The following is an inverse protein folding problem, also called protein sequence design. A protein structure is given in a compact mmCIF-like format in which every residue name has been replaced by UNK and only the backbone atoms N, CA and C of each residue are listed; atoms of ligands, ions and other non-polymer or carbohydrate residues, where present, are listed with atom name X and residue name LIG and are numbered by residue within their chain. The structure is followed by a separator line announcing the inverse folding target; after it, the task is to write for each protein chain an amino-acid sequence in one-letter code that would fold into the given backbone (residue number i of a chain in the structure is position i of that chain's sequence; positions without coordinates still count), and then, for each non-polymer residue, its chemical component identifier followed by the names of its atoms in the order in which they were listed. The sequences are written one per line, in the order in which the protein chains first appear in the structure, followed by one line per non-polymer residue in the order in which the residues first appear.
data_IF_713195353293
#
_entry.id   IF_713195353293
#
_cell.length_a   1.000
_cell.length_b   1.000
_cell.length_c   1.000
_cell.angle_alpha   90.00
_cell.angle_beta   90.00
_cell.angle_gamma   90.00
#
_symmetry.space_group_name_H-M   'P 1'
#
loop_
_entity.id
_entity.type
_entity.pdbx_description
1 polymer ?
#
# COMPACT_ATOMS: atom_id res chain seq x y z
N UNK A 1 -20.03 -25.86 -60.79
CA UNK A 1 -18.07 -25.45 -61.04
C UNK A 1 -18.05 -24.02 -61.40
N UNK A 2 -17.08 -23.85 -60.48
CA UNK A 2 -15.87 -22.50 -60.91
C UNK A 2 -15.47 -21.89 -59.36
N UNK A 3 -14.76 -22.52 -58.81
CA UNK A 3 -13.65 -22.22 -58.36
C UNK A 3 -13.30 -20.81 -57.81
N UNK A 4 -12.59 -20.87 -56.70
CA UNK A 4 -12.12 -20.52 -55.92
C UNK A 4 -11.34 -19.02 -56.39
N UNK A 5 -11.27 -18.07 -55.25
CA UNK A 5 -10.33 -17.04 -54.80
C UNK A 5 -11.18 -16.01 -54.37
N UNK A 6 -11.20 -15.95 -53.17
CA UNK A 6 -11.39 -14.54 -52.25
C UNK A 6 -10.70 -15.12 -50.78
N UNK A 7 -10.02 -15.97 -50.42
CA UNK A 7 -8.48 -15.28 -50.29
C UNK A 7 -8.46 -14.11 -49.49
N UNK A 8 -8.77 -14.15 -47.88
CA UNK A 8 -7.79 -13.46 -47.26
C UNK A 8 -7.32 -12.35 -47.64
N UNK A 9 -8.33 -11.70 -47.36
CA UNK A 9 -7.84 -9.78 -47.74
C UNK A 9 -8.55 -8.61 -46.97
N UNK A 10 -9.00 -9.01 -45.93
CA UNK A 10 -9.27 -8.12 -44.67
C UNK A 10 -8.16 -8.85 -43.09
N UNK A 11 -7.45 -8.13 -43.44
CA UNK A 11 -6.21 -7.86 -42.61
C UNK A 11 -6.68 -8.34 -41.27
N UNK A 12 -5.67 -9.02 -40.58
CA UNK A 12 -5.31 -9.41 -39.99
C UNK A 12 -5.42 -7.58 -38.53
N UNK A 13 -6.45 -7.92 -37.82
CA UNK A 13 -6.56 -6.93 -36.75
C UNK A 13 -5.34 -7.40 -35.46
N UNK A 14 -4.40 -7.59 -35.63
CA UNK A 14 -3.60 -6.76 -34.87
C UNK A 14 -3.71 -6.27 -33.59
N UNK A 15 -4.90 -6.52 -32.91
CA UNK A 15 -5.27 -5.82 -31.22
C UNK A 15 -3.63 -6.04 -30.57
N UNK A 16 -3.13 -4.51 -31.08
CA UNK A 16 -1.85 -3.81 -29.96
C UNK A 16 -2.98 -3.46 -28.70
N UNK A 17 -3.48 -4.49 -28.22
CA UNK A 17 -4.00 -4.27 -26.30
C UNK A 17 -2.32 -3.31 -25.88
N UNK A 18 -2.16 -2.55 -26.31
CA UNK A 18 -1.16 -1.44 -25.53
C UNK A 18 -1.67 -1.80 -24.45
N UNK A 19 -1.13 -2.20 -23.79
CA UNK A 19 -1.32 -2.10 -21.65
C UNK A 19 -1.18 -0.44 -21.61
N UNK A 20 -2.04 0.32 -21.51
CA UNK A 20 -1.93 1.39 -21.25
C UNK A 20 -1.31 1.63 -19.59
N UNK A 21 0.38 1.73 -19.42
CA UNK A 21 0.93 1.89 -18.03
C UNK A 21 0.71 3.71 -18.54
N UNK A 22 -0.57 4.05 -17.52
CA UNK A 22 -0.71 5.46 -17.21
C UNK A 22 0.86 6.04 -16.47
N UNK A 23 1.52 6.69 -18.06
CA UNK A 23 2.21 7.77 -17.13
C UNK A 23 1.64 8.89 -16.56
N UNK A 24 1.23 8.46 -15.06
CA UNK A 24 0.70 9.27 -14.09
C UNK A 24 1.47 10.46 -13.96
N UNK A 25 1.29 12.06 -13.79
CA UNK A 25 1.79 13.22 -13.74
C UNK A 25 2.31 13.27 -12.48
N UNK A 26 3.63 13.52 -12.71
CA UNK A 26 4.33 13.82 -11.39
C UNK A 26 3.83 14.86 -9.96
N UNK A 27 3.67 14.90 -9.06
CA UNK A 27 3.20 15.81 -8.50
C UNK A 27 4.36 16.63 -8.49
N UNK A 28 3.71 18.28 -8.53
CA UNK A 28 4.43 19.69 -8.89
C UNK A 28 4.53 20.58 -6.96
N UNK A 29 3.49 19.84 -6.63
CA UNK A 29 2.73 20.74 -4.95
C UNK A 29 3.13 19.56 -4.22
N UNK A 30 3.20 18.45 -3.95
CA UNK A 30 3.79 17.74 -3.07
C UNK A 30 2.69 16.78 -2.61
N UNK A 31 1.04 17.18 -3.02
CA UNK A 31 0.03 15.92 -3.27
C UNK A 31 -0.31 14.88 -3.94
N UNK A 32 -0.14 13.93 -3.78
CA UNK A 32 0.11 12.66 -4.43
C UNK A 32 -2.05 12.06 -4.21
N UNK A 33 -1.49 10.69 -5.40
CA UNK A 33 -3.24 10.46 -4.90
C UNK A 33 -4.49 10.58 -4.95
N UNK A 34 -5.08 9.94 -3.77
CA UNK A 34 -6.58 10.61 -4.30
C UNK A 34 -6.61 12.38 -3.61
N UNK A 35 -5.94 12.73 -2.70
CA UNK A 35 -5.46 14.26 -1.94
C UNK A 35 -5.51 15.18 -3.39
N UNK A 36 -4.45 14.71 -4.39
CA UNK A 36 -4.66 15.58 -5.78
C UNK A 36 -5.41 15.36 -6.59
N UNK A 37 -5.68 16.70 -7.36
CA UNK A 37 -7.09 16.81 -8.56
C UNK A 37 -6.80 16.33 -9.55
N UNK A 38 -5.27 15.42 -9.73
CA UNK A 38 -4.99 14.65 -11.01
C UNK A 38 -4.52 13.71 -10.44
N UNK A 39 -4.34 13.05 -9.42
CA UNK A 39 -4.21 11.56 -9.41
C UNK A 39 -2.42 11.79 -8.90
N UNK A 40 -2.32 12.83 -8.56
CA UNK A 40 -0.62 13.05 -9.19
C UNK A 40 0.30 11.73 -8.58
N UNK A 41 1.61 11.19 -8.79
CA UNK A 41 2.46 10.13 -8.44
C UNK A 41 3.46 11.03 -7.65
N UNK A 42 4.39 10.37 -6.73
CA UNK A 42 5.60 11.26 -5.69
C UNK A 42 7.02 10.75 -7.15
N UNK A 43 6.81 9.55 -7.28
CA UNK A 43 8.01 9.03 -8.25
C UNK A 43 8.42 10.16 -9.23
N UNK A 44 9.90 10.69 -8.76
CA UNK A 44 10.37 11.68 -9.86
C UNK A 44 10.35 12.87 -9.09
N UNK A 45 9.20 13.24 -8.00
CA UNK A 45 9.19 14.16 -7.18
C UNK A 45 9.88 14.86 -6.76
N UNK A 46 10.47 16.23 -6.82
CA UNK A 46 11.24 17.17 -5.78
C UNK A 46 11.12 17.09 -4.32
N UNK A 47 9.78 16.74 -3.92
CA UNK A 47 9.17 16.18 -2.31
C UNK A 47 9.78 14.71 -1.87
N UNK A 48 9.97 13.97 -2.97
CA UNK A 48 10.38 12.58 -2.54
C UNK A 48 9.30 11.51 -3.07
N UNK A 49 9.93 10.40 -3.37
CA UNK A 49 9.33 9.20 -3.91
C UNK A 49 8.21 8.38 -3.19
N UNK A 50 7.55 8.35 -2.14
CA UNK A 50 6.89 7.98 -1.36
C UNK A 50 5.67 8.83 -0.95
N UNK A 51 4.24 8.12 -1.53
CA UNK A 51 2.92 9.12 -1.24
C UNK A 51 2.59 8.23 -0.13
N UNK A 52 2.71 9.42 1.11
CA UNK A 52 2.02 8.66 2.08
C UNK A 52 0.27 8.12 2.30
N UNK A 53 0.11 7.68 3.15
CA UNK A 53 -1.34 7.52 3.90
C UNK A 53 -2.20 8.27 3.64
N UNK A 54 -1.33 9.79 3.95
CA UNK A 54 -2.54 11.39 3.70
C UNK A 54 -2.44 12.19 2.44
N UNK A 55 -2.22 11.65 1.54
CA UNK A 55 -1.78 11.93 0.25
C UNK A 55 -0.51 13.32 0.00
N UNK A 56 0.05 12.90 1.16
CA UNK A 56 1.71 13.71 0.79
C UNK A 56 2.76 13.33 0.25
N UNK A 57 3.59 13.96 -0.72
CA UNK A 57 4.80 13.05 -1.13
C UNK A 57 6.32 13.57 -0.07
N UNK A 58 6.81 12.54 0.24
CA UNK A 58 7.99 12.81 0.84
C UNK A 58 9.42 11.47 0.83
N UNK A 59 9.99 11.48 1.65
CA UNK A 59 11.23 10.70 1.35
C UNK A 59 11.30 9.33 3.03
N UNK A 60 11.37 10.07 3.77
CA UNK A 60 11.16 9.67 5.28
C UNK A 60 10.12 8.67 5.53
N UNK A 61 10.45 7.76 6.75
CA UNK A 61 9.55 6.81 6.93
C UNK A 61 8.20 6.82 7.32
N UNK A 62 8.15 7.98 7.59
CA UNK A 62 6.85 8.96 7.84
C UNK A 62 6.17 8.56 6.61
N UNK A 63 6.39 8.57 5.44
CA UNK A 63 5.88 9.04 4.44
C UNK A 63 5.89 7.32 3.34
N UNK A 64 7.44 6.93 3.53
CA UNK A 64 7.57 5.71 3.01
C UNK A 64 7.05 4.51 3.47
N UNK A 65 6.39 4.31 5.61
CA UNK A 65 6.13 3.77 5.89
C UNK A 65 4.87 3.11 5.71
N UNK A 66 4.32 2.64 7.00
CA UNK A 66 3.02 2.40 7.07
C UNK A 66 2.17 3.42 6.65
N UNK A 67 1.54 2.62 5.71
CA UNK A 67 0.00 3.30 5.00
C UNK A 67 0.66 4.07 3.60
N UNK A 68 1.67 4.07 3.24
CA UNK A 68 2.26 4.39 1.69
C UNK A 68 1.48 3.46 0.57
N UNK A 69 1.39 4.76 -0.10
CA UNK A 69 0.22 4.41 -1.54
C UNK A 69 1.39 4.02 -2.12
N UNK A 70 0.92 2.61 -2.84
CA UNK A 70 1.99 2.05 -3.85
C UNK A 70 1.60 2.14 -5.11
N UNK A 71 0.38 2.66 -5.45
CA UNK A 71 -0.22 3.27 -6.86
C UNK A 71 0.73 4.69 -7.10
N UNK A 72 0.93 5.00 -6.03
CA UNK A 72 1.12 6.65 -6.13
C UNK A 72 2.90 6.93 -5.56
N UNK A 73 3.63 6.30 -5.56
CA UNK A 73 4.85 6.43 -5.29
C UNK A 73 5.45 5.01 -4.74
N UNK A 74 7.19 5.08 -4.25
CA UNK A 74 8.05 3.82 -3.84
C UNK A 74 7.89 4.09 -2.42
N UNK A 75 7.08 3.08 -1.87
CA UNK A 75 7.12 2.21 -0.27
C UNK A 75 8.13 1.78 0.12
N UNK A 76 8.10 1.52 1.47
CA UNK A 76 9.14 0.47 2.07
C UNK A 76 8.82 -0.53 1.94
N UNK A 77 9.33 -2.09 1.26
CA UNK A 77 9.22 -2.81 1.23
C UNK A 77 8.20 -3.63 2.47
N UNK A 78 8.31 -3.00 3.69
CA UNK A 78 7.78 -3.85 4.66
C UNK A 78 6.68 -2.58 4.90
N UNK A 79 6.22 -1.65 3.78
CA UNK A 79 4.73 -0.61 4.62
C UNK A 79 3.62 -1.39 4.88
N UNK A 80 3.66 -2.72 4.27
CA UNK A 80 2.47 -3.43 4.78
C UNK A 80 2.12 -3.97 5.54
N UNK A 81 3.57 -4.59 6.65
CA UNK A 81 3.29 -4.85 7.89
C UNK A 81 3.23 -3.79 8.88
N UNK A 82 4.03 -2.80 8.41
CA UNK A 82 4.10 -1.41 9.93
C UNK A 82 2.84 -0.93 10.06
N UNK A 83 2.97 -1.01 11.26
CA UNK A 83 1.25 -0.74 12.00
C UNK A 83 1.03 0.52 11.69
N UNK A 84 0.17 1.06 11.13
CA UNK A 84 -0.68 2.76 11.06
C UNK A 84 -1.43 3.05 12.06
N UNK A 85 -1.93 2.00 13.33
CA UNK A 85 -2.95 2.86 14.00
C UNK A 85 -1.70 2.49 15.52
N UNK A 86 -0.45 1.91 15.63
CA UNK A 86 0.02 1.68 16.94
C UNK A 86 -0.17 0.54 17.55
N UNK A 87 -1.43 -0.81 16.70
CA UNK A 87 -1.42 -1.57 17.33
C UNK A 87 -0.25 -3.04 15.97
N UNK A 88 0.16 -4.09 17.04
CA UNK A 88 1.04 -4.68 16.25
C UNK A 88 0.60 -6.32 17.12
N UNK A 89 1.42 -7.21 16.68
CA UNK A 89 1.40 -8.88 17.38
C UNK A 89 0.78 -9.38 15.97
N UNK A 90 0.50 -10.82 16.47
CA UNK A 90 -0.35 -12.00 15.43
C UNK A 90 -1.77 -11.12 15.51
N UNK A 91 -1.93 -11.41 16.32
CA UNK A 91 -3.86 -10.91 16.73
C UNK A 91 -3.97 -9.88 15.55
N UNK A 92 -2.74 -8.49 15.25
CA UNK A 92 -3.38 -7.12 14.63
C UNK A 92 -2.51 -7.95 12.88
N UNK A 93 -3.48 -8.71 12.67
CA UNK A 93 -2.72 -9.16 11.25
C UNK A 93 -1.08 -9.49 11.38
N UNK A 94 -0.22 -9.78 12.37
CA UNK A 94 0.82 -9.86 11.83
C UNK A 94 1.52 -8.22 12.02
N UNK A 95 1.13 -7.41 12.43
CA UNK A 95 2.13 -5.97 12.04
C UNK A 95 2.99 -5.88 13.31
N UNK A 96 4.00 -5.26 12.62
CA UNK A 96 5.16 -4.90 13.32
C UNK A 96 5.24 -3.37 13.64
N UNK A 97 5.98 -3.06 15.18
CA UNK A 97 5.89 -1.81 15.22
C UNK A 97 7.05 -0.97 15.02
N UNK A 98 8.18 -1.96 13.89
CA UNK A 98 9.84 -1.19 13.79
C UNK A 98 9.39 -0.35 12.30
N UNK A 99 10.06 0.98 12.12
CA UNK A 99 9.29 1.88 10.91
C UNK A 99 8.18 2.39 11.28
N UNK A 100 6.90 2.26 12.08
CA UNK A 100 5.99 3.26 12.69
C UNK A 100 6.26 4.23 13.43
N UNK A 101 6.04 5.33 13.27
CA UNK A 101 5.82 6.22 14.16
C UNK A 101 5.08 6.39 15.89
N UNK A 102 4.61 5.22 15.81
CA UNK A 102 4.31 5.44 17.32
C UNK A 102 5.64 4.39 17.92
N UNK A 103 6.70 4.30 17.40
CA UNK A 103 7.86 3.27 17.91
C UNK A 103 7.70 1.70 17.58
N UNK A 104 9.22 1.30 17.98
CA UNK A 104 9.83 -0.06 17.37
C UNK A 104 9.34 -0.65 18.15
N UNK A 105 8.87 -0.69 19.58
CA UNK A 105 8.88 -2.17 20.72
C UNK A 105 7.01 -2.36 20.48
N UNK A 106 6.83 -3.54 20.19
CA UNK A 106 5.57 -4.47 20.38
C UNK A 106 5.39 -5.34 22.21
N UNK A 107 4.68 -3.81 22.33
CA UNK A 107 4.66 -4.29 23.98
C UNK A 107 3.60 -6.05 23.98
N UNK A 108 3.67 -6.73 25.41
CA UNK A 108 2.53 -8.25 25.31
C UNK A 108 1.41 -7.58 24.79
N UNK A 109 1.08 -6.36 25.32
CA UNK A 109 -0.51 -6.07 25.04
C UNK A 109 -1.38 -5.50 23.86
N UNK A 110 0.31 -5.94 22.79
CA UNK A 110 -0.06 -5.56 21.30
C UNK A 110 -0.31 -4.14 20.95
N UNK A 111 0.25 -3.51 21.66
CA UNK A 111 0.69 -1.97 21.41
C UNK A 111 2.09 -1.35 21.38
N UNK A 112 2.22 -0.79 19.92
CA UNK A 112 3.41 -0.05 19.60
C UNK A 112 3.74 1.05 20.37
N UNK A 113 5.49 1.18 20.92
CA UNK A 113 6.23 2.23 21.66
C UNK A 113 7.27 2.36 21.52
N UNK A 114 7.99 2.91 22.95
CA UNK A 114 9.73 2.95 22.76
C UNK A 114 10.31 3.32 23.93
N UNK A 115 9.29 3.26 25.11
CA UNK A 115 9.54 3.19 26.34
C UNK A 115 9.67 1.42 27.04
N UNK A 116 10.42 1.94 28.64
CA UNK A 116 10.23 0.10 29.11
C UNK A 116 8.76 0.02 29.26
N UNK A 117 8.04 0.35 29.01
CA UNK A 117 6.33 -0.03 29.08
C UNK A 117 6.38 -1.28 28.32
N UNK A 118 6.89 -0.48 26.86
CA UNK A 118 6.77 -1.28 25.84
C UNK A 118 7.77 -2.49 25.35
N UNK A 119 9.07 -1.89 25.87
CA UNK A 119 10.21 -2.45 25.42
C UNK A 119 10.92 -3.32 26.27
N UNK A 120 10.15 -3.38 27.57
CA UNK A 120 10.45 -4.12 28.43
C UNK A 120 10.25 -6.04 28.58
N UNK A 121 10.01 -6.14 29.51
CA UNK A 121 9.26 -7.92 29.96
C UNK A 121 8.08 -7.88 29.10
N UNK A 122 7.78 -9.03 28.42
CA UNK A 122 6.79 -9.13 27.80
C UNK A 122 6.79 -9.04 26.07
N UNK A 123 7.77 -8.07 26.32
CA UNK A 123 7.98 -7.20 24.58
C UNK A 123 7.74 -8.59 23.75
N UNK A 124 6.86 -8.79 22.27
CA UNK A 124 6.91 -9.45 21.29
C UNK A 124 7.94 -9.14 20.41
N UNK A 125 9.13 -9.89 20.62
CA UNK A 125 10.36 -9.90 19.74
C UNK A 125 10.04 -10.10 18.14
N UNK A 126 9.05 -10.97 17.50
CA UNK A 126 8.50 -10.96 16.01
C UNK A 126 8.06 -9.87 15.93
N UNK A 127 7.39 -9.07 16.54
CA UNK A 127 6.98 -7.95 15.91
C UNK A 127 7.20 -6.51 16.76
N UNK A 128 8.34 -6.39 16.80
CA UNK A 128 9.52 -5.28 17.47
C UNK A 128 10.41 -5.16 18.21
N UNK A 129 11.40 -4.56 18.54
CA UNK A 129 12.39 -4.16 19.18
C UNK A 129 12.58 -4.64 20.88
N UNK A 130 12.90 -5.09 21.45
CA UNK A 130 12.44 -6.02 22.35
C UNK A 130 13.50 -6.20 22.67
N UNK A 131 14.67 -4.62 23.12
CA UNK A 131 15.87 -4.48 24.06
C UNK A 131 15.91 -3.28 24.17
N UNK A 132 15.39 -1.90 23.72
CA UNK A 132 15.80 -0.80 23.18
C UNK A 132 15.51 -0.15 24.95
N UNK A 133 15.95 -0.33 25.79
CA UNK A 133 15.93 0.78 27.23
C UNK A 133 17.51 1.82 26.83
N UNK A 134 17.09 2.09 26.13
CA UNK A 134 18.32 3.12 26.41
C UNK A 134 19.23 3.59 24.95
N UNK A 135 18.06 4.18 24.25
CA UNK A 135 18.42 5.24 23.41
C UNK A 135 17.17 6.48 22.93
N UNK A 136 17.21 7.03 23.93
CA UNK A 136 16.84 8.27 23.90
C UNK A 136 17.78 9.28 23.43
N UNK A 137 17.45 9.47 22.09
CA UNK A 137 17.48 10.76 21.60
C UNK A 137 16.57 11.60 20.85
N UNK A 138 15.50 11.63 21.67
CA UNK A 138 14.36 12.11 21.70
C UNK A 138 14.39 13.53 22.04
N UNK A 139 14.76 14.49 21.58
CA UNK A 139 14.90 15.92 21.98
C UNK A 139 13.27 16.36 23.15
N UNK A 140 13.22 16.81 24.13
CA UNK A 140 12.28 17.34 24.66
C UNK A 140 11.27 18.30 23.59
N UNK A 141 10.54 18.65 23.48
CA UNK A 141 9.69 20.17 22.74
C UNK A 141 9.05 20.08 24.52
N UNK A 142 9.84 20.63 25.03
CA UNK A 142 9.16 21.33 26.20
C UNK A 142 9.50 22.46 26.56
N UNK A 143 8.44 23.56 26.41
CA UNK A 143 8.80 25.04 26.69
C UNK A 143 8.63 25.02 28.29
N UNK A 144 9.51 25.13 28.85
CA UNK A 144 10.15 25.74 30.27
C UNK A 144 11.30 27.29 30.19
N UNK A 145 10.34 27.71 30.69
CA UNK A 145 11.25 29.10 31.17
C UNK A 145 12.17 28.93 31.67
N UNK A 146 13.32 30.10 30.99
CA UNK A 146 14.23 30.12 31.84
C UNK A 146 14.75 30.24 33.46
N UNK A 147 15.54 30.05 34.32
CA UNK A 147 16.34 30.49 34.66
C UNK A 147 17.67 29.93 34.86
N UNK A 148 18.81 30.57 34.86
CA UNK A 148 20.69 30.01 34.76
C UNK A 148 21.30 30.64 36.31
N UNK A 149 21.91 29.76 36.76
CA UNK A 149 23.08 29.61 37.49
C UNK A 149 23.72 28.71 37.16
N UNK A 150 25.07 28.87 36.87
CA UNK A 150 26.63 29.44 36.97
C UNK A 150 27.16 28.39 38.09
N UNK A 151 28.68 28.32 37.28
CA UNK A 151 30.13 27.74 37.58
C UNK A 151 29.82 26.46 38.26
N UNK A 152 31.40 25.92 38.65
CA UNK A 152 32.54 25.88 37.74
C UNK A 152 33.55 24.74 38.32
N UNK A 153 34.45 24.03 37.55
CA UNK A 153 35.60 23.12 38.29
C UNK A 153 35.51 22.53 37.28
N UNK A 154 36.36 21.96 36.23
CA UNK A 154 38.13 21.68 36.49
C UNK A 154 38.66 20.55 36.97
N UNK A 155 38.56 19.47 35.94
CA UNK A 155 39.81 18.70 35.46
C UNK A 155 39.84 18.26 34.58
N UNK A 156 41.20 18.30 34.07
CA UNK A 156 41.74 17.63 32.66
C UNK A 156 41.97 16.02 32.81
N UNK A 157 42.15 15.47 31.61
CA UNK A 157 43.56 14.30 31.59
C UNK A 157 43.38 13.40 30.06
N UNK A 158 44.40 13.35 29.72
CA UNK A 158 44.69 12.71 28.72
C UNK A 158 44.27 12.48 26.66
N UNK A 159 44.79 13.17 26.23
CA UNK A 159 45.10 12.45 24.77
C UNK A 159 45.39 11.10 25.00
N UNK A 160 45.25 10.09 23.52
CA UNK A 160 45.68 8.89 22.97
C UNK A 160 44.72 8.60 21.64
N UNK A 161 45.64 9.01 20.54
CA UNK A 161 45.45 8.62 19.25
C UNK A 161 45.94 7.20 18.82
N UNK A 162 45.15 6.46 18.29
CA UNK A 162 45.89 5.11 17.78
C UNK A 162 45.36 5.63 16.38
N UNK A 163 46.51 5.17 15.31
CA UNK A 163 46.69 5.08 13.87
C UNK A 163 46.72 3.72 14.16
N UNK A 164 46.65 2.91 12.85
CA UNK A 164 47.59 1.79 12.09
C UNK A 164 46.89 0.43 12.21
N UNK A 165 45.92 0.21 11.27
CA UNK A 165 46.26 -0.58 10.12
C UNK A 165 45.90 -2.23 10.73
N UNK A 166 46.01 -3.00 9.46
CA UNK A 166 46.26 -3.18 8.43
C UNK A 166 45.24 -4.14 7.09
N UNK A 167 45.05 -4.53 5.94
CA UNK A 167 44.66 -5.02 5.47
C UNK A 167 44.46 -6.41 5.33
N UNK A 168 43.45 -7.02 4.89
CA UNK A 168 43.44 -8.42 3.87
C UNK A 168 42.04 -8.08 3.23
N UNK A 169 42.11 -8.17 2.07
CA UNK A 169 43.29 -8.82 1.09
C UNK A 169 42.31 -9.84 0.57
N UNK A 170 40.96 -10.33 0.09
CA UNK A 170 40.82 -11.44 -0.82
C UNK A 170 39.79 -10.69 -1.67
N UNK A 171 40.39 -10.70 -2.78
CA UNK A 171 40.39 -10.74 -4.41
C UNK A 171 39.71 -12.41 -4.96
N UNK A 172 38.72 -12.31 -4.61
CA UNK A 172 38.55 -13.91 -5.87
C UNK A 172 37.35 -13.07 -6.96
N UNK A 173 37.59 -12.70 -8.25
CA UNK A 173 37.40 -12.85 -9.16
C UNK A 173 36.23 -13.93 -9.83
N UNK A 174 35.32 -13.55 -10.58
CA UNK A 174 35.02 -14.46 -11.81
C UNK A 174 35.08 -16.28 -11.70
N UNK A 175 33.87 -17.01 -11.65
CA UNK A 175 33.64 -17.88 -12.65
C UNK A 175 32.18 -18.42 -12.32
N UNK A 176 30.87 -17.86 -13.07
CA UNK A 176 29.79 -18.57 -13.35
C UNK A 176 28.98 -18.13 -14.31
N UNK A 177 29.71 -17.78 -14.98
CA UNK A 177 28.65 -17.45 -17.09
C UNK A 177 28.81 -18.85 -17.50
N UNK A 178 28.01 -19.74 -17.35
CA UNK A 178 27.99 -20.59 -17.65
C UNK A 178 26.86 -22.12 -17.40
N UNK A 179 25.79 -21.60 -17.29
CA UNK A 179 24.95 -22.53 -16.65
C UNK A 179 23.32 -22.11 -17.27
N UNK A 180 23.19 -20.63 -17.61
CA UNK A 180 21.58 -20.43 -17.34
C UNK A 180 20.63 -20.35 -18.62
N UNK A 181 21.06 -21.13 -19.46
CA UNK A 181 20.56 -20.90 -20.88
C UNK A 181 20.02 -22.16 -20.98
N UNK A 182 19.95 -23.10 -20.14
CA UNK A 182 18.67 -24.25 -20.49
C UNK A 182 18.08 -24.51 -19.03
N UNK A 183 17.58 -23.77 -17.81
CA UNK A 183 17.01 -23.35 -17.19
C UNK A 183 15.78 -22.10 -17.99
N UNK A 184 16.35 -21.44 -18.56
CA UNK A 184 15.48 -19.98 -19.60
C UNK A 184 14.51 -21.21 -20.42
N UNK A 185 15.31 -21.94 -21.18
CA UNK A 185 14.25 -22.77 -22.07
C UNK A 185 13.11 -23.69 -21.83
N UNK A 186 13.72 -24.69 -20.76
CA UNK A 186 12.95 -25.39 -20.07
C UNK A 186 11.86 -24.63 -19.44
N UNK A 187 11.98 -23.18 -18.40
CA UNK A 187 11.10 -22.13 -18.32
C UNK A 187 10.19 -21.93 -19.48
N UNK A 188 10.48 -21.06 -20.37
CA UNK A 188 10.03 -21.13 -21.73
C UNK A 188 8.90 -21.81 -22.23
N UNK A 189 9.61 -23.09 -22.48
CA UNK A 189 8.42 -24.10 -22.64
C UNK A 189 7.24 -24.75 -21.68
N UNK A 190 7.66 -24.47 -20.66
CA UNK A 190 7.02 -24.70 -19.42
C UNK A 190 5.48 -23.62 -19.34
N UNK A 191 6.02 -22.27 -19.52
CA UNK A 191 4.84 -21.29 -19.42
C UNK A 191 4.52 -21.30 -21.14
N UNK A 192 4.83 -22.33 -22.17
CA UNK A 192 4.38 -21.95 -23.08
C UNK A 192 2.62 -22.99 -23.08
N UNK A 193 3.26 -24.16 -22.38
CA UNK A 193 2.29 -25.54 -21.76
C UNK A 193 1.38 -25.35 -21.04
N UNK A 194 1.96 -23.76 -19.96
CA UNK A 194 0.83 -23.62 -18.57
C UNK A 194 -0.01 -22.17 -19.55
N UNK A 195 0.58 -21.48 -20.74
CA UNK A 195 -0.54 -20.72 -21.39
C UNK A 195 -1.73 -21.58 -21.89
N UNK A 196 -0.98 -22.85 -22.78
CA UNK A 196 -2.05 -23.33 -23.76
C UNK A 196 -3.28 -24.26 -22.88
N UNK A 197 -3.14 -24.85 -21.32
CA UNK A 197 -3.71 -25.03 -20.53
C UNK A 197 -4.89 -24.17 -20.55
N UNK A 198 -4.36 -22.94 -20.18
CA UNK A 198 -5.71 -21.46 -19.92
C UNK A 198 -6.37 -21.61 -20.77
N UNK A 199 -5.80 -21.44 -21.94
CA UNK A 199 -7.00 -20.98 -23.02
C UNK A 199 -7.81 -22.11 -23.55
N UNK A 200 -7.89 -23.43 -23.04
CA UNK A 200 -8.94 -24.18 -23.05
C UNK A 200 -9.85 -24.25 -21.67
N UNK A 201 -9.73 -23.36 -20.92
CA UNK A 201 -10.94 -23.00 -19.77
C UNK A 201 -12.04 -21.71 -20.82
N UNK A 202 -11.97 -21.12 -21.04
CA UNK A 202 -12.75 -19.90 -21.48
C UNK A 202 -13.47 -20.27 -22.16
N UNK A 203 -13.34 -21.77 -22.77
CA UNK A 203 -14.71 -21.98 -24.28
C UNK A 203 -15.53 -22.60 -23.74
N UNK A 204 -16.75 -21.72 -22.47
CA UNK A 204 -17.78 -22.95 -21.86
C UNK A 204 -18.98 -21.46 -21.34
N UNK A 205 -18.69 -20.74 -20.97
CA UNK A 205 -19.64 -19.54 -20.91
C UNK A 205 -20.21 -18.22 -22.01
N UNK A 206 -20.44 -18.37 -22.70
CA UNK A 206 -21.39 -17.73 -23.87
C UNK A 206 -22.13 -18.24 -24.60
N UNK A 207 -23.38 -18.83 -23.93
CA UNK A 207 -24.81 -19.14 -24.47
C UNK A 207 -25.98 -19.13 -23.03
N UNK A 208 -26.31 -17.68 -22.81
CA UNK A 208 -27.66 -17.40 -22.15
C UNK A 208 -27.68 -16.05 -21.55
N UNK A 209 -27.93 -15.61 -22.84
CA UNK A 209 -29.38 -14.30 -22.70
C UNK A 209 -29.36 -13.36 -23.39
N UNK A 210 -29.30 -13.60 -24.43
CA UNK A 210 -30.00 -12.54 -25.86
C UNK A 210 -30.89 -12.73 -26.70
N UNK A 211 -32.15 -13.06 -25.56
CA UNK A 211 -33.62 -12.87 -25.97
C UNK A 211 -34.61 -12.25 -24.84
N UNK A 212 -34.88 -11.13 -24.79
CA UNK A 212 -35.65 -10.63 -25.80
C UNK A 212 -35.29 -9.14 -25.34
N UNK A 213 -35.67 -7.82 -26.32
CA UNK A 213 -36.83 -7.21 -26.39
C UNK A 213 -36.82 -6.31 -28.15
N UNK A 214 -36.96 -6.57 -29.43
CA UNK A 214 -37.07 -5.72 -29.87
C UNK A 214 -38.29 -5.16 -29.90
N UNK A 215 -38.41 -4.00 -29.26
CA UNK A 215 -39.99 -3.00 -29.14
C UNK A 215 -39.39 -1.31 -29.16
N UNK A 216 -40.29 -0.75 -30.59
CA UNK A 216 -40.07 0.23 -30.89
C UNK A 216 -40.88 0.75 -29.53
N UNK A 217 -39.63 2.29 -29.28
CA UNK A 217 -39.79 3.33 -28.38
C UNK A 217 -38.97 4.80 -28.99
N UNK A 218 -39.78 5.22 -30.59
CA UNK A 218 -40.11 6.66 -30.99
C UNK A 218 -41.50 6.58 -30.58
N UNK A 219 -41.43 7.60 -29.46
CA UNK A 219 -42.48 8.34 -28.49
C UNK A 219 -41.62 8.72 -26.98
N UNK A 220 -40.91 9.43 -26.38
CA UNK A 220 -41.57 10.53 -24.94
C UNK A 220 -41.04 11.70 -25.37
N UNK A 221 -41.74 12.34 -24.36
CA UNK A 221 -41.68 13.91 -25.11
C UNK A 221 -40.51 14.79 -24.07
N UNK A 222 -39.85 15.77 -24.46
CA UNK A 222 -38.78 16.21 -24.42
C UNK A 222 -39.01 16.93 -22.87
N UNK A 223 -38.56 16.41 -21.93
CA UNK A 223 -38.63 17.36 -20.64
C UNK A 223 -37.67 18.45 -20.53
N UNK A 224 -37.69 19.93 -19.77
CA UNK A 224 -37.03 21.01 -19.80
C UNK A 224 -35.92 20.60 -19.02
N UNK A 225 -34.71 20.95 -19.67
CA UNK A 225 -33.76 21.06 -18.93
C UNK A 225 -33.89 22.76 -18.37
N UNK A 226 -33.66 22.57 -17.36
CA UNK A 226 -33.54 23.63 -16.09
C UNK A 226 -34.07 23.67 -15.06
N UNK A 227 -33.25 22.81 -13.93
CA UNK A 227 -33.15 22.46 -13.21
C UNK A 227 -31.58 23.06 -12.10
N UNK A 228 -31.60 23.36 -11.38
CA UNK A 228 -30.23 23.74 -10.47
C UNK A 228 -30.39 22.61 -9.39
N UNK A 229 -28.96 22.61 -8.99
CA UNK A 229 -28.75 21.54 -8.12
C UNK A 229 -29.71 21.30 -6.80
N UNK A 230 -30.76 20.89 -6.39
CA UNK A 230 -31.10 20.71 -5.20
C UNK A 230 -30.20 20.29 -4.09
N UNK A 231 -30.28 21.30 -3.42
CA UNK A 231 -29.40 20.47 -1.58
C UNK A 231 -30.70 19.73 -1.07
N UNK A 232 -30.15 18.48 -0.84
CA UNK A 232 -30.98 17.75 -0.48
C UNK A 232 -31.22 18.33 1.00
N UNK A 233 -32.39 18.09 1.53
CA UNK A 233 -32.72 18.69 2.84
C UNK A 233 -32.77 17.76 4.15
N UNK A 234 -32.13 18.50 4.59
CA UNK A 234 -31.64 17.79 6.75
C UNK A 234 -32.42 16.60 6.79
N UNK A 235 -33.81 16.96 6.62
CA UNK A 235 -35.05 15.71 6.85
C UNK A 235 -34.72 14.38 5.77
N UNK A 236 -34.18 14.72 4.67
CA UNK A 236 -34.23 13.31 4.25
C UNK A 236 -33.34 12.91 4.11
N UNK A 237 -31.82 13.38 4.81
CA UNK A 237 -30.72 12.87 5.19
C UNK A 237 -31.46 11.50 6.25
N UNK A 238 -31.84 12.32 7.39
CA UNK A 238 -32.23 11.29 8.24
C UNK A 238 -33.51 10.54 8.34
N UNK A 239 -34.17 10.51 7.57
CA UNK A 239 -34.88 9.37 7.16
C UNK A 239 -33.81 7.73 6.67
N UNK A 240 -32.98 8.26 5.42
CA UNK A 240 -31.99 7.27 4.90
C UNK A 240 -31.15 6.81 5.99
N UNK A 241 -30.54 7.60 7.01
CA UNK A 241 -30.06 7.23 7.96
C UNK A 241 -30.31 6.18 8.96
N UNK A 242 -31.80 6.66 9.36
CA UNK A 242 -32.70 5.45 9.98
C UNK A 242 -33.10 4.09 9.47
N UNK A 243 -32.97 4.02 8.09
CA UNK A 243 -33.44 2.60 7.69
C UNK A 243 -32.17 2.16 7.28
N UNK A 244 -30.93 2.97 7.07
CA UNK A 244 -29.40 2.33 7.49
C UNK A 244 -29.45 1.45 8.85
N UNK A 245 -29.67 2.12 9.85
CA UNK A 245 -29.08 1.83 11.26
C UNK A 245 -30.02 0.28 11.66
N UNK A 246 -31.14 0.34 11.17
CA UNK A 246 -32.41 -0.39 11.21
C UNK A 246 -32.27 -1.63 10.33
N UNK A 247 -31.37 -1.43 9.31
CA UNK A 247 -30.50 -2.85 8.48
C UNK A 247 -29.60 -3.70 9.24
N UNK A 248 -28.83 -2.43 9.69
CA UNK A 248 -27.55 -2.80 10.93
C UNK A 248 -28.25 -3.58 11.82
N UNK A 249 -28.86 -3.46 12.62
CA UNK A 249 -29.86 -4.01 13.76
C UNK A 249 -29.88 -5.47 13.94
N UNK A 250 -31.05 -5.68 12.42
CA UNK A 250 -31.22 -6.85 12.25
C UNK A 250 -30.22 -7.72 11.85
N UNK A 251 -28.87 -7.20 11.07
CA UNK A 251 -28.46 -8.48 10.53
C UNK A 251 -27.13 -8.52 11.79
N UNK A 252 -26.75 -7.65 12.81
CA UNK A 252 -26.82 -8.11 14.28
C UNK A 252 -27.33 -9.38 15.32
N UNK A 253 -28.35 -9.31 14.73
CA UNK A 253 -29.35 -10.16 15.30
C UNK A 253 -29.12 -11.56 14.70
N UNK A 254 -29.02 -11.27 13.60
CA UNK A 254 -28.84 -12.92 12.79
C UNK A 254 -27.67 -12.99 13.01
N UNK A 255 -26.65 -12.38 13.29
CA UNK A 255 -24.93 -12.82 13.63
C UNK A 255 -25.11 -13.52 14.98
N UNK A 256 -26.16 -13.09 15.54
CA UNK A 256 -25.94 -13.72 17.47
C UNK A 256 -26.97 -14.69 17.55
N UNK A 257 -27.63 -15.30 16.39
CA UNK A 257 -28.33 -16.51 16.29
C UNK A 257 -27.67 -17.74 15.92
N UNK A 258 -26.72 -17.78 15.39
CA UNK A 258 -25.92 -18.77 14.76
C UNK A 258 -24.76 -19.20 15.83
N UNK A 259 -24.87 -18.53 17.06
CA UNK A 259 -23.88 -19.58 18.09
C UNK A 259 -24.73 -20.00 19.40
N UNK A 260 -25.63 -20.72 19.08
CA UNK A 260 -26.70 -21.38 20.01
C UNK A 260 -27.82 -22.25 19.55
N UNK A 261 -26.48 -23.19 18.34
CA UNK A 261 -27.29 -24.84 18.48
C UNK A 261 -26.56 -25.38 19.09
N UNK A 262 -26.43 -26.36 20.36
CA UNK A 262 -26.14 -27.66 20.54
C UNK A 262 -25.53 -29.02 19.72
#
# INVERSE_FOLDING_TARGET
MKRTMRRFLVTAIFIAIADSASAQDISTNGDCGSRSSINATCLGSTFGDCCSTNGYCGSTDVYCGAGCQVAFGTCSDNASSISPDGRCGQENNAQICLGSTFGSCCSEQGWCGNNSTYCGTGCQSDFGECNAVGSTTSSPAASATSDAVTATSSTAVATSGSKTTDSVGFKVGMVFVGLAAAAIILGLIFFIVRQRRRSTIQKSDETVLEKDVGGDLRQLPQLPVSGEPQELNSSQVQEMSTDYNKAQDEKKLLSKGMHELP
#
